data_IF_144571531070
#
_entry.id   IF_144571531070
#
_cell.length_a   1.000
_cell.length_b   1.000
_cell.length_c   1.000
_cell.angle_alpha   90.00
_cell.angle_beta   90.00
_cell.angle_gamma   90.00
#
_symmetry.space_group_name_H-M   'P 1'
#
loop_
_entity.id
_entity.type
_entity.pdbx_description
1 polymer ?
#
# COMPACT_ATOMS: atom_id res chain seq x y z
N UNK A 1 -25.18 -2.46 9.09
CA UNK A 1 -26.39 -1.45 9.36
C UNK A 1 -27.46 -1.18 8.62
N UNK A 2 -28.11 -2.29 8.70
CA UNK A 2 -29.27 -2.28 7.38
C UNK A 2 -30.24 -1.26 7.62
N UNK A 3 -30.18 -0.61 7.04
CA UNK A 3 -30.88 0.98 6.83
C UNK A 3 -32.57 0.95 7.87
N UNK A 4 -33.01 1.33 8.72
CA UNK A 4 -34.14 1.38 9.21
C UNK A 4 -35.57 1.79 8.12
N UNK A 5 -34.76 2.03 6.50
CA UNK A 5 -36.04 2.42 5.47
C UNK A 5 -36.70 1.44 5.10
N UNK A 6 -36.33 0.10 5.44
CA UNK A 6 -37.29 -1.38 5.18
C UNK A 6 -38.32 -1.44 5.71
N UNK A 7 -38.76 -0.63 6.66
CA UNK A 7 -40.37 -0.72 7.58
C UNK A 7 -41.29 -0.02 7.18
N UNK A 8 -41.10 0.53 6.05
CA UNK A 8 -42.27 1.27 5.61
C UNK A 8 -42.92 1.15 4.23
N UNK A 9 -41.71 0.05 3.68
CA UNK A 9 -42.53 -0.50 2.13
C UNK A 9 -43.80 -2.03 2.51
N UNK A 10 -44.47 -1.52 1.19
CA UNK A 10 -45.24 -2.72 1.38
C UNK A 10 -44.92 -3.95 0.94
N UNK A 11 -45.22 -5.63 1.55
CA UNK A 11 -44.76 -6.14 1.15
C UNK A 11 -44.49 -6.49 -0.31
N UNK A 12 -45.23 -6.57 -1.66
CA UNK A 12 -44.84 -6.38 -2.93
C UNK A 12 -43.13 -5.64 -3.12
N UNK A 13 -43.33 -4.45 -2.23
CA UNK A 13 -42.19 -3.43 -2.52
C UNK A 13 -40.66 -4.17 -1.65
N UNK A 14 -41.14 -4.55 -0.77
CA UNK A 14 -40.10 -5.49 0.08
C UNK A 14 -39.51 -6.20 -1.33
N UNK A 15 -39.95 -7.11 -1.77
CA UNK A 15 -39.63 -7.99 -2.32
C UNK A 15 -38.72 -8.45 -3.54
N UNK A 16 -39.37 -6.59 -4.42
CA UNK A 16 -38.83 -6.33 -5.33
C UNK A 16 -37.66 -5.61 -5.49
N UNK A 17 -37.68 -4.76 -3.92
CA UNK A 17 -36.18 -4.33 -3.91
C UNK A 17 -35.05 -5.36 -3.45
N UNK A 18 -35.42 -6.53 -2.83
CA UNK A 18 -34.63 -7.80 -2.53
C UNK A 18 -34.06 -8.81 -3.47
N UNK A 19 -34.66 -8.99 -4.53
CA UNK A 19 -34.44 -9.33 -6.12
C UNK A 19 -33.39 -8.31 -6.74
N UNK A 20 -33.56 -7.16 -6.83
CA UNK A 20 -32.68 -6.06 -7.47
C UNK A 20 -31.40 -6.01 -6.57
N UNK A 21 -31.48 -6.12 -5.36
CA UNK A 21 -30.29 -6.28 -4.35
C UNK A 21 -29.18 -7.39 -4.70
N UNK A 22 -30.52 -8.34 -5.26
CA UNK A 22 -29.24 -10.21 -5.31
C UNK A 22 -29.15 -9.80 -7.08
N UNK A 23 -29.68 -9.49 -7.96
CA UNK A 23 -29.13 -9.24 -8.72
C UNK A 23 -27.95 -8.46 -9.44
N UNK A 24 -27.94 -7.45 -8.47
CA UNK A 24 -26.77 -6.56 -8.62
C UNK A 24 -25.54 -7.04 -7.99
N UNK A 25 -26.20 -8.07 -7.01
CA UNK A 25 -24.25 -8.66 -6.03
C UNK A 25 -23.72 -9.58 -7.31
N UNK A 26 -24.87 -10.44 -8.18
CA UNK A 26 -24.75 -11.34 -8.84
C UNK A 26 -23.83 -11.13 -10.19
N UNK A 27 -24.18 -9.34 -11.18
CA UNK A 27 -23.87 -8.81 -11.95
C UNK A 27 -22.18 -8.65 -11.79
N UNK A 28 -22.00 -7.53 -10.24
CA UNK A 28 -20.99 -7.27 -9.74
C UNK A 28 -20.19 -8.91 -9.44
N UNK A 29 -20.09 -9.89 -9.32
CA UNK A 29 -19.50 -10.75 -9.15
C UNK A 29 -19.23 -11.85 -10.47
N UNK A 30 -20.13 -11.70 -11.89
CA UNK A 30 -20.09 -12.19 -12.61
C UNK A 30 -18.64 -11.18 -13.86
N UNK A 31 -19.13 -10.07 -12.98
CA UNK A 31 -17.53 -8.79 -13.67
C UNK A 31 -16.54 -9.08 -13.21
N UNK A 32 -16.00 -9.63 -12.15
CA UNK A 32 -15.28 -9.55 -10.99
C UNK A 32 -14.63 -11.30 -11.87
N UNK A 33 -15.48 -12.84 -12.36
CA UNK A 33 -14.98 -13.40 -12.44
C UNK A 33 -14.52 -13.24 -14.29
N UNK A 34 -15.52 -12.34 -14.89
CA UNK A 34 -14.77 -11.94 -16.36
C UNK A 34 -13.40 -11.57 -15.95
N UNK A 35 -13.13 -10.33 -15.59
CA UNK A 35 -12.02 -9.86 -15.20
C UNK A 35 -10.49 -10.68 -15.11
N UNK A 36 -11.17 -11.78 -13.58
CA UNK A 36 -9.95 -12.87 -13.86
C UNK A 36 -9.86 -13.88 -14.75
N UNK A 37 -10.84 -13.95 -15.33
CA UNK A 37 -10.50 -15.12 -16.55
C UNK A 37 -9.67 -14.12 -17.87
N UNK A 38 -10.12 -12.61 -18.09
CA UNK A 38 -9.27 -11.89 -19.03
C UNK A 38 -7.50 -11.79 -18.56
N UNK A 39 -7.23 -11.37 -17.29
CA UNK A 39 -6.05 -11.74 -16.92
C UNK A 39 -5.35 -12.95 -16.62
N UNK A 40 -6.11 -14.17 -16.63
CA UNK A 40 -5.47 -15.37 -16.81
C UNK A 40 -4.90 -15.78 -18.30
N UNK A 41 -6.04 -15.46 -19.33
CA UNK A 41 -5.86 -15.19 -20.97
C UNK A 41 -4.87 -14.59 -21.24
N UNK A 42 -4.47 -13.07 -20.43
CA UNK A 42 -3.00 -12.88 -21.14
C UNK A 42 -1.94 -13.49 -20.22
N UNK A 43 -1.90 -13.63 -19.25
CA UNK A 43 -0.60 -14.55 -18.57
C UNK A 43 -0.02 -15.66 -19.58
N UNK A 44 -1.06 -16.38 -20.04
CA UNK A 44 -1.10 -17.89 -20.84
C UNK A 44 -0.31 -17.17 -22.11
N UNK A 45 -1.23 -15.80 -22.54
CA UNK A 45 0.08 -15.23 -24.04
C UNK A 45 1.09 -14.91 -23.76
N UNK A 46 1.90 -14.58 -22.54
CA UNK A 46 2.84 -13.73 -22.43
C UNK A 46 3.27 -15.09 -21.74
N UNK A 47 3.12 -16.08 -21.17
CA UNK A 47 4.09 -17.23 -21.52
C UNK A 47 4.13 -17.52 -22.39
N UNK A 48 3.23 -18.41 -23.71
CA UNK A 48 3.65 -18.78 -24.39
C UNK A 48 4.07 -17.80 -25.67
N UNK A 49 4.17 -16.46 -25.22
CA UNK A 49 5.03 -15.52 -26.52
C UNK A 49 6.75 -15.88 -25.58
N UNK A 50 7.08 -15.81 -24.39
CA UNK A 50 8.00 -16.24 -23.58
C UNK A 50 8.95 -17.44 -24.31
N UNK A 51 7.94 -18.85 -24.59
CA UNK A 51 8.02 -20.31 -24.51
C UNK A 51 8.81 -19.85 -26.20
N UNK A 52 8.43 -19.45 -27.74
CA UNK A 52 8.47 -18.86 -28.68
C UNK A 52 9.54 -18.41 -29.11
N UNK A 53 10.08 -17.46 -28.16
CA UNK A 53 11.74 -16.16 -27.66
C UNK A 53 12.50 -17.22 -27.82
N UNK A 54 12.06 -18.41 -26.58
CA UNK A 54 12.94 -19.24 -26.41
C UNK A 54 13.54 -20.35 -27.26
N UNK A 55 12.78 -20.74 -28.56
CA UNK A 55 12.84 -21.52 -29.44
C UNK A 55 13.91 -21.35 -30.45
N UNK A 56 13.49 -19.89 -30.68
CA UNK A 56 14.10 -18.98 -31.92
C UNK A 56 15.78 -18.80 -31.54
N UNK A 57 16.45 -19.51 -30.51
CA UNK A 57 17.62 -19.40 -29.63
C UNK A 57 18.56 -20.14 -29.65
N UNK A 58 17.66 -21.35 -30.54
CA UNK A 58 17.97 -23.05 -30.83
C UNK A 58 18.73 -23.51 -32.18
N UNK A 59 18.49 -22.31 -33.16
CA UNK A 59 18.59 -22.80 -34.63
C UNK A 59 20.17 -22.48 -34.65
N UNK A 60 20.85 -23.42 -35.21
CA UNK A 60 21.97 -24.24 -34.99
C UNK A 60 23.41 -22.98 -35.99
N UNK A 61 23.99 -22.28 -35.48
CA UNK A 61 24.79 -21.94 -35.87
C UNK A 61 25.49 -22.72 -37.51
N UNK A 62 25.64 -21.75 -38.25
CA UNK A 62 26.24 -23.12 -38.79
C UNK A 62 27.55 -23.17 -38.94
N UNK A 63 28.16 -24.97 -38.76
CA UNK A 63 29.47 -25.37 -38.60
C UNK A 63 30.61 -24.50 -39.48
N UNK A 64 31.09 -24.21 -39.63
CA UNK A 64 32.31 -23.65 -39.99
C UNK A 64 33.51 -22.07 -39.38
N UNK A 65 33.34 -21.74 -38.85
CA UNK A 65 34.04 -20.81 -38.61
C UNK A 65 34.79 -20.36 -36.89
N UNK A 66 35.88 -21.24 -36.51
CA UNK A 66 36.10 -21.18 -35.50
C UNK A 66 36.85 -19.37 -35.48
N UNK A 67 36.31 -18.68 -34.43
CA UNK A 67 36.94 -17.56 -34.84
C UNK A 67 37.33 -17.42 -33.27
N UNK A 68 38.19 -17.55 -33.16
CA UNK A 68 39.03 -17.70 -31.62
C UNK A 68 39.71 -16.32 -31.04
N UNK A 69 37.99 -15.68 -30.46
CA UNK A 69 38.56 -14.57 -29.56
C UNK A 69 39.31 -14.49 -28.54
N UNK A 70 40.08 -13.80 -28.64
CA UNK A 70 41.71 -13.57 -27.74
C UNK A 70 40.72 -12.71 -26.67
N UNK A 71 40.50 -12.71 -25.26
CA UNK A 71 39.97 -10.91 -24.62
C UNK A 71 41.36 -9.95 -24.95
N UNK A 72 41.08 -9.65 -25.47
CA UNK A 72 41.77 -7.82 -25.26
C UNK A 72 40.40 -7.04 -25.12
N UNK A 73 40.98 -6.60 -23.93
CA UNK A 73 40.06 -5.87 -23.02
C UNK A 73 39.84 -3.98 -23.11
N UNK A 74 41.08 -3.80 -24.23
CA UNK A 74 41.06 -2.35 -24.28
C UNK A 74 40.67 -1.80 -25.59
N UNK A 75 39.62 -2.39 -26.18
CA UNK A 75 39.14 -1.55 -27.65
C UNK A 75 37.58 -1.59 -27.42
N UNK A 76 36.64 -0.48 -27.60
CA UNK A 76 35.53 -0.07 -27.58
C UNK A 76 34.92 0.15 -28.72
N UNK A 77 34.81 -1.37 -29.22
CA UNK A 77 33.79 -0.96 -30.76
C UNK A 77 32.66 -0.46 -30.46
N UNK A 78 32.75 0.64 -30.92
CA UNK A 78 31.25 1.45 -32.03
C UNK A 78 30.64 0.80 -32.86
N UNK A 79 29.49 0.20 -32.48
CA UNK A 79 28.93 -0.04 -33.32
C UNK A 79 27.85 0.96 -33.92
N UNK A 80 27.13 1.45 -35.17
CA UNK A 80 26.64 2.26 -35.60
C UNK A 80 25.41 1.73 -35.58
N UNK A 81 24.68 2.29 -35.08
CA UNK A 81 22.97 1.66 -34.57
C UNK A 81 22.00 2.88 -36.18
N UNK A 82 22.06 2.13 -36.86
CA UNK A 82 21.77 3.32 -38.11
C UNK A 82 21.35 2.69 -39.10
N UNK A 83 20.71 1.27 -39.39
CA UNK A 83 20.07 0.46 -40.47
C UNK A 83 19.23 -0.63 -40.05
N UNK A 84 17.75 -0.43 -39.60
CA UNK A 84 16.44 -1.29 -39.79
C UNK A 84 15.71 -0.06 -39.12
N UNK A 85 14.67 0.27 -40.12
CA UNK A 85 13.62 1.13 -39.58
C UNK A 85 12.56 0.29 -38.91
N UNK A 86 13.05 -0.19 -37.98
CA UNK A 86 11.82 0.00 -37.13
C UNK A 86 11.93 0.04 -35.95
N UNK A 87 11.02 1.13 -35.75
CA UNK A 87 10.92 1.91 -34.00
C UNK A 87 9.68 1.27 -33.72
N UNK A 88 10.51 -0.30 -32.92
CA UNK A 88 9.54 -0.74 -31.61
C UNK A 88 10.33 0.42 -30.55
N UNK A 89 9.67 1.03 -29.86
CA UNK A 89 9.70 1.60 -28.74
C UNK A 89 9.95 0.62 -27.87
N UNK A 90 11.17 0.23 -26.94
CA UNK A 90 10.56 -0.38 -26.41
C UNK A 90 10.39 -0.05 -24.71
N UNK A 91 9.05 0.49 -24.53
CA UNK A 91 9.03 0.77 -23.30
C UNK A 91 9.69 -0.09 -22.31
N UNK A 92 10.54 0.62 -21.24
CA UNK A 92 10.96 -0.03 -20.25
C UNK A 92 9.83 -0.26 -19.17
N UNK A 93 10.20 -1.27 -18.30
CA UNK A 93 9.33 -1.74 -17.61
C UNK A 93 8.67 -0.62 -15.87
N UNK A 94 9.52 0.55 -16.29
CA UNK A 94 9.05 1.66 -15.14
C UNK A 94 8.07 2.23 -16.28
N UNK A 95 8.14 3.05 -17.14
CA UNK A 95 7.22 3.34 -18.29
C UNK A 95 5.97 2.98 -18.48
N UNK A 96 6.41 1.68 -18.42
CA UNK A 96 4.94 0.66 -18.48
C UNK A 96 3.86 0.71 -17.15
N UNK A 97 5.06 0.63 -16.09
CA UNK A 97 4.22 0.88 -14.55
C UNK A 97 3.56 2.09 -14.44
N UNK A 98 4.60 3.40 -14.89
CA UNK A 98 3.73 4.74 -14.90
C UNK A 98 2.82 4.68 -15.36
N UNK A 99 2.44 4.74 -16.65
CA UNK A 99 1.41 4.31 -17.32
C UNK A 99 -0.11 3.79 -16.76
N UNK A 100 0.14 2.69 -16.36
CA UNK A 100 -0.58 1.73 -15.52
C UNK A 100 -1.43 2.42 -14.30
N UNK A 101 -0.01 3.10 -13.34
CA UNK A 101 -0.63 3.92 -12.30
C UNK A 101 -1.42 4.98 -12.82
N UNK A 102 -1.04 5.92 -13.71
CA UNK A 102 -2.24 7.15 -14.28
C UNK A 102 -3.22 6.70 -14.80
N UNK A 103 -3.49 5.43 -15.44
CA UNK A 103 -4.96 5.12 -16.21
C UNK A 103 -5.40 4.86 -14.55
N UNK A 104 -5.35 4.00 -13.15
CA UNK A 104 -5.80 3.67 -12.33
C UNK A 104 -6.36 4.70 -11.25
N UNK A 105 -5.27 6.19 -11.10
CA UNK A 105 -6.01 7.44 -10.80
C UNK A 105 -6.64 8.10 -11.37
N UNK A 106 -6.87 7.57 -13.48
CA UNK A 106 -7.82 8.23 -13.76
C UNK A 106 -9.23 7.73 -13.58
N UNK A 107 -9.27 7.04 -13.59
CA UNK A 107 -10.54 5.81 -13.42
C UNK A 107 -11.05 5.77 -11.78
N UNK A 108 -10.18 6.22 -10.90
CA UNK A 108 -10.56 6.53 -9.59
C UNK A 108 -11.32 7.98 -9.16
N UNK A 109 -10.73 8.64 -10.09
CA UNK A 109 -11.20 10.39 -10.41
C UNK A 109 -12.49 10.17 -10.82
N UNK A 110 -12.46 9.44 -12.21
CA UNK A 110 -13.78 9.33 -12.91
C UNK A 110 -15.08 8.84 -12.00
N UNK A 111 -14.45 8.06 -11.08
CA UNK A 111 -15.43 7.29 -10.05
C UNK A 111 -15.57 8.59 -9.10
N UNK A 112 -15.15 8.45 -8.41
CA UNK A 112 -15.38 10.21 -7.30
C UNK A 112 -16.37 11.13 -7.86
N UNK A 113 -16.25 11.48 -9.27
CA UNK A 113 -16.91 12.56 -10.14
C UNK A 113 -18.05 12.12 -10.47
N UNK A 114 -18.45 10.43 -11.13
CA UNK A 114 -20.05 10.82 -11.32
C UNK A 114 -20.57 9.90 -9.79
N UNK A 115 -19.54 9.84 -8.51
CA UNK A 115 -20.29 9.67 -7.62
C UNK A 115 -20.78 10.54 -6.91
N UNK A 116 -20.00 12.34 -6.93
CA UNK A 116 -20.50 13.59 -6.43
C UNK A 116 -21.77 14.04 -7.43
N UNK A 117 -21.72 13.80 -8.86
CA UNK A 117 -22.70 14.24 -9.83
C UNK A 117 -24.36 13.62 -9.69
N UNK A 118 -24.03 12.59 -9.03
CA UNK A 118 -25.24 11.68 -8.40
C UNK A 118 -25.81 11.72 -7.09
N UNK A 119 -24.96 12.74 -6.69
CA UNK A 119 -25.46 13.34 -5.27
C UNK A 119 -26.12 15.14 -5.48
N UNK A 120 -25.96 15.43 -6.15
CA UNK A 120 -26.34 17.09 -6.81
C UNK A 120 -27.34 17.18 -7.69
N UNK A 121 -27.69 15.87 -8.27
CA UNK A 121 -28.95 15.80 -8.86
C UNK A 121 -30.16 15.43 -8.10
N UNK A 122 -30.44 15.34 -6.83
CA UNK A 122 -31.30 14.88 -5.70
C UNK A 122 -31.97 16.02 -5.26
N UNK A 123 -30.98 17.37 -4.79
CA UNK A 123 -31.31 18.35 -4.70
C UNK A 123 -32.64 19.34 -4.70
N UNK A 124 -33.00 19.13 -6.64
CA UNK A 124 -33.76 19.94 -6.99
C UNK A 124 -35.16 19.89 -7.15
N UNK A 125 -36.07 19.14 -6.70
CA UNK A 125 -37.36 18.73 -6.45
C UNK A 125 -38.10 19.22 -4.86
N UNK A 126 -38.32 20.33 -4.34
CA UNK A 126 -39.08 20.43 -3.42
C UNK A 126 -38.49 21.34 -2.48
N UNK A 127 -39.14 22.61 -2.85
CA UNK A 127 -39.65 23.60 -2.24
C UNK A 127 -39.87 24.89 -2.89
N UNK A 128 -41.14 25.34 -3.31
CA UNK A 128 -41.79 26.71 -3.46
C UNK A 128 -42.87 27.02 -2.37
N UNK A 129 -42.69 27.97 -1.61
CA UNK A 129 -43.15 28.81 -1.16
C UNK A 129 -43.13 29.63 0.51
N UNK A 130 -43.10 30.65 0.24
CA UNK A 130 -43.54 32.15 1.50
C UNK A 130 -42.62 32.94 2.10
N UNK A 131 -41.39 33.13 1.54
CA UNK A 131 -41.41 35.09 1.37
C UNK A 131 -42.16 35.31 3.72
N UNK A 132 -40.48 36.39 3.42
CA UNK A 132 -41.37 37.26 4.42
C UNK A 132 -40.84 37.40 6.11
N UNK A 133 -39.83 37.88 6.74
CA UNK A 133 -39.84 39.35 7.12
C UNK A 133 -38.11 39.44 7.91
N UNK A 134 -37.57 40.52 7.43
CA UNK A 134 -36.96 41.84 8.24
C UNK A 134 -36.00 41.68 9.54
N UNK A 135 -35.25 42.15 9.09
CA UNK A 135 -34.34 42.66 10.88
C UNK A 135 -32.85 42.52 10.83
N UNK A 136 -32.60 43.76 10.61
CA UNK A 136 -31.38 44.25 10.57
C UNK A 136 -30.61 44.40 12.33
N UNK A 137 -29.13 44.54 12.17
CA UNK A 137 -27.94 45.30 12.30
C UNK A 137 -26.71 43.70 12.48
N UNK A 138 -25.45 45.04 11.88
CA UNK A 138 -24.62 45.92 11.82
C UNK A 138 -23.58 45.64 12.94
N UNK A 139 -22.62 45.96 12.90
CA UNK A 139 -21.41 45.95 14.11
C UNK A 139 -20.57 44.69 13.60
N UNK A 140 -19.35 44.62 12.67
CA UNK A 140 -18.52 45.51 12.35
C UNK A 140 -17.14 45.17 13.17
N UNK A 141 -16.03 44.21 13.26
CA UNK A 141 -14.75 45.30 13.36
C UNK A 141 -13.49 43.72 13.29
N UNK A 142 -12.80 43.83 12.09
CA UNK A 142 -11.56 43.59 11.84
C UNK A 142 -10.78 44.80 11.91
N UNK A 143 -9.54 44.81 12.22
CA UNK A 143 -8.41 43.55 11.98
C UNK A 143 -7.19 44.55 13.40
N UNK A 144 -6.38 43.79 13.94
CA UNK A 144 -5.14 44.60 14.55
C UNK A 144 -4.06 43.48 14.35
N UNK A 145 -3.16 43.51 13.59
CA UNK A 145 -1.86 43.04 13.20
C UNK A 145 -0.72 43.37 14.02
N UNK A 146 0.14 42.62 14.99
CA UNK A 146 1.68 43.24 15.50
C UNK A 146 2.58 41.54 15.26
N UNK A 147 2.78 41.38 14.61
CA UNK A 147 4.56 41.27 14.49
C UNK A 147 5.36 40.16 15.39
N UNK A 148 5.98 39.52 14.93
CA UNK A 148 7.14 38.63 15.94
C UNK A 148 8.60 38.69 16.42
N UNK A 149 9.40 38.47 17.54
CA UNK A 149 9.53 37.16 16.72
C UNK A 149 10.35 36.27 17.99
N UNK A 150 10.96 35.09 18.02
CA UNK A 150 11.79 34.27 18.62
C UNK A 150 12.05 34.49 19.83
N UNK A 151 12.26 33.12 20.52
CA UNK A 151 13.07 33.15 21.97
C UNK A 151 13.36 31.09 22.23
N UNK A 152 14.47 30.59 21.97
CA UNK A 152 14.82 29.18 22.70
C UNK A 152 14.03 28.34 23.19
N UNK A 153 15.04 26.98 22.87
CA UNK A 153 14.92 25.74 23.68
C UNK A 153 14.49 26.05 24.84
N UNK A 154 13.69 25.02 25.12
CA UNK A 154 13.34 24.19 26.52
C UNK A 154 12.77 22.88 26.46
N UNK A 155 14.05 21.88 26.41
CA UNK A 155 14.23 20.53 26.72
C UNK A 155 12.90 20.26 27.98
N UNK A 156 11.76 20.08 27.79
CA UNK A 156 10.79 19.57 28.88
C UNK A 156 11.30 18.03 28.62
N UNK A 157 11.90 17.53 30.06
CA UNK A 157 11.47 16.26 30.83
C UNK A 157 10.18 16.50 31.10
N UNK A 158 8.96 15.61 30.23
CA UNK A 158 7.73 15.56 30.42
C UNK A 158 7.75 14.03 31.48
N UNK A 159 7.82 13.77 32.37
CA UNK A 159 7.43 12.38 33.22
C UNK A 159 6.13 12.21 32.95
N UNK A 160 5.86 11.32 31.76
CA UNK A 160 4.49 10.89 31.99
C UNK A 160 4.01 10.25 32.68
N UNK A 161 3.38 9.91 33.46
CA UNK A 161 3.12 9.26 34.44
C UNK A 161 2.19 7.78 33.53
N UNK A 162 2.42 6.56 34.20
CA UNK A 162 2.79 5.55 33.86
C UNK A 162 0.64 5.20 34.13
N UNK A 163 -0.07 4.62 32.72
CA UNK A 163 -0.50 4.06 32.17
C UNK A 163 -0.09 2.36 31.94
N UNK A 164 -0.53 1.23 33.02
CA UNK A 164 0.42 0.13 33.21
C UNK A 164 -0.74 -0.65 32.01
N UNK A 165 -0.61 -0.70 30.72
CA UNK A 165 -0.86 -1.70 29.44
C UNK A 165 -0.21 -1.15 28.44
N UNK A 166 0.87 -0.02 28.54
CA UNK A 166 1.14 0.30 27.46
C UNK A 166 2.33 -0.64 26.86
N UNK A 167 2.49 -0.74 25.50
CA UNK A 167 3.28 -1.59 25.10
C UNK A 167 5.42 -1.32 25.43
N UNK A 168 5.65 -2.36 25.52
CA UNK A 168 6.86 -1.65 26.25
C UNK A 168 7.98 -2.75 25.21
N UNK A 169 8.83 -1.72 24.44
CA UNK A 169 9.72 -2.28 23.29
C UNK A 169 11.06 -3.65 24.76
N UNK A 170 10.83 -4.38 24.40
CA UNK A 170 11.49 -5.75 24.99
C UNK A 170 12.15 -6.95 24.13
N UNK A 171 12.49 -7.93 24.56
CA UNK A 171 14.10 -8.25 23.69
C UNK A 171 13.45 -8.39 22.58
N UNK A 172 14.94 -7.74 21.76
CA UNK A 172 15.11 -8.07 20.06
C UNK A 172 16.16 -9.14 20.19
N UNK A 173 15.22 -10.08 18.97
CA UNK A 173 15.94 -11.07 18.11
C UNK A 173 16.65 -10.65 16.68
N UNK A 174 18.30 -10.57 16.67
CA UNK A 174 18.94 -10.36 15.73
C UNK A 174 18.50 -11.65 14.59
N UNK A 175 18.83 -11.65 13.52
CA UNK A 175 18.70 -12.40 12.24
C UNK A 175 17.44 -13.16 12.29
N UNK A 176 16.41 -12.69 12.91
CA UNK A 176 15.27 -13.17 12.48
C UNK A 176 14.00 -11.91 11.55
N UNK A 177 13.04 -13.06 11.02
CA UNK A 177 11.84 -12.52 10.23
C UNK A 177 10.96 -13.28 11.02
N UNK A 178 10.02 -12.33 11.64
CA UNK A 178 9.14 -12.88 12.68
C UNK A 178 8.09 -12.76 11.70
N UNK A 179 7.29 -13.72 11.30
CA UNK A 179 5.42 -13.57 11.54
C UNK A 179 4.71 -12.69 11.58
N UNK A 180 3.65 -12.73 10.68
CA UNK A 180 2.48 -11.83 11.42
C UNK A 180 1.90 -11.20 9.77
N UNK A 181 0.84 -10.46 9.89
CA UNK A 181 -0.13 -9.75 8.90
C UNK A 181 0.59 -7.82 9.22
N UNK A 182 0.60 -7.33 7.96
CA UNK A 182 1.56 -6.29 8.15
C UNK A 182 0.63 -4.70 8.35
N UNK A 183 0.70 -4.57 9.58
CA UNK A 183 -0.07 -3.04 9.57
C UNK A 183 0.51 -1.34 8.94
N UNK A 184 2.06 -1.60 8.85
CA UNK A 184 2.44 -0.48 7.94
C UNK A 184 3.57 -1.47 7.10
N UNK A 185 3.77 -0.82 6.11
CA UNK A 185 4.48 -1.77 4.81
C UNK A 185 6.20 -0.77 4.78
N UNK A 186 7.52 -1.53 5.15
CA UNK A 186 8.55 -1.62 5.42
C UNK A 186 9.12 -0.44 4.24
N UNK A 187 8.84 -0.83 3.28
CA UNK A 187 9.34 -0.20 1.75
C UNK A 187 8.73 1.54 1.30
N UNK A 188 8.07 1.95 2.84
CA UNK A 188 7.38 3.46 3.27
C UNK A 188 7.52 4.01 4.12
N UNK A 189 8.29 3.07 5.05
CA UNK A 189 8.58 3.47 6.59
C UNK A 189 10.02 2.17 6.72
N UNK A 190 11.30 3.83 6.18
CA UNK A 190 12.22 4.14 6.65
C UNK A 190 12.87 4.59 7.84
N UNK A 191 13.26 3.53 8.71
CA UNK A 191 13.82 4.25 10.05
C UNK A 191 15.42 4.58 10.12
N UNK A 192 15.98 5.06 11.22
CA UNK A 192 17.35 4.58 11.38
C UNK A 192 17.98 4.05 12.40
N UNK A 193 16.89 3.49 12.57
CA UNK A 193 17.26 2.07 14.03
C UNK A 193 16.14 1.19 14.26
N UNK A 194 16.47 -0.25 14.90
CA UNK A 194 15.37 -1.50 15.36
C UNK A 194 14.82 -0.60 16.43
N UNK A 195 15.95 0.21 17.52
CA UNK A 195 14.54 0.95 18.69
C UNK A 195 13.57 1.57 17.74
N UNK A 196 13.88 2.60 17.17
CA UNK A 196 12.89 3.53 16.51
C UNK A 196 11.86 2.62 15.52
N UNK A 197 12.05 1.73 14.82
CA UNK A 197 11.41 0.57 14.20
C UNK A 197 10.46 -0.07 15.60
N UNK A 198 10.67 -0.22 16.97
CA UNK A 198 10.35 -0.29 18.07
C UNK A 198 9.21 0.37 18.72
N UNK A 199 9.47 1.56 18.74
CA UNK A 199 8.70 2.83 19.26
C UNK A 199 7.71 3.52 18.23
N UNK A 200 8.25 2.98 17.01
CA UNK A 200 6.79 3.24 15.92
C UNK A 200 5.27 1.91 15.78
N UNK A 201 6.13 0.97 16.63
CA UNK A 201 5.16 -0.44 16.80
C UNK A 201 4.40 0.28 17.50
N UNK A 202 5.33 0.44 18.79
CA UNK A 202 4.07 0.60 19.87
C UNK A 202 3.62 2.16 19.97
N UNK A 203 3.82 3.22 19.21
CA UNK A 203 2.98 4.14 19.41
C UNK A 203 1.70 4.22 18.29
N UNK A 204 1.96 3.02 17.16
CA UNK A 204 1.10 2.26 16.02
C UNK A 204 -0.25 1.42 16.96
N UNK A 205 0.47 0.70 18.30
CA UNK A 205 -0.32 -0.03 18.78
C UNK A 205 -1.42 0.61 19.63
N UNK A 206 -0.59 1.60 20.31
CA UNK A 206 -1.67 2.60 21.52
C UNK A 206 -2.29 3.94 20.71
N UNK A 207 -2.01 3.73 19.41
CA UNK A 207 -2.96 4.66 18.59
C UNK A 207 -4.33 4.51 18.63
N UNK A 208 -5.46 5.20 18.49
CA UNK A 208 -6.84 5.11 18.93
C UNK A 208 -7.33 4.02 17.27
N UNK A 209 -7.78 3.30 17.62
CA UNK A 209 -8.02 1.70 17.25
C UNK A 209 -8.83 2.91 15.80
N UNK A 210 -8.37 2.34 14.52
CA UNK A 210 -8.65 2.69 13.18
C UNK A 210 -9.69 0.97 12.46
N UNK A 211 -10.74 1.99 12.15
CA UNK A 211 -11.72 0.68 12.00
C UNK A 211 -11.19 -0.06 11.18
N UNK A 212 -11.23 -1.86 12.00
CA UNK A 212 -10.89 -2.81 10.73
C UNK A 212 -8.74 -2.87 10.76
N UNK A 213 -8.46 -2.00 11.48
CA UNK A 213 -6.98 -2.18 11.45
C UNK A 213 -6.48 -2.68 12.93
N UNK A 214 -5.73 -3.84 13.10
CA UNK A 214 -5.35 -3.96 14.57
C UNK A 214 -3.99 -3.22 14.88
N UNK A 215 -3.68 -3.10 16.12
CA UNK A 215 -2.75 -2.33 17.13
C UNK A 215 -1.38 -3.30 16.03
N UNK A 216 -0.17 -2.99 16.25
CA UNK A 216 1.40 -3.27 16.09
C UNK A 216 1.25 -4.08 17.34
N UNK A 217 1.89 -5.58 17.08
CA UNK A 217 2.12 -6.08 18.24
C UNK A 217 3.14 -6.82 18.07
N UNK A 218 3.79 -7.07 16.54
CA UNK A 218 5.39 -7.40 16.68
C UNK A 218 6.44 -6.70 15.22
N UNK A 219 7.04 -6.58 15.02
CA UNK A 219 7.88 -5.67 14.03
C UNK A 219 9.59 -6.16 13.48
N UNK A 220 9.51 -6.12 12.40
CA UNK A 220 11.03 -6.45 11.88
C UNK A 220 11.67 -4.84 11.50
N UNK A 221 12.83 -5.28 11.16
CA UNK A 221 13.77 -4.28 10.71
C UNK A 221 15.00 -4.77 10.65
N UNK A 222 15.20 -4.00 8.62
CA UNK A 222 16.83 -4.30 7.95
C UNK A 222 17.12 -3.77 8.64
N UNK A 223 18.51 -4.30 9.59
CA UNK A 223 19.71 -3.99 9.68
C UNK A 223 20.79 -4.45 8.81
N UNK A 224 20.86 -5.08 7.95
CA UNK A 224 21.83 -5.59 6.79
C UNK A 224 22.17 -4.63 5.79
N UNK A 225 23.32 -3.89 5.53
CA UNK A 225 23.87 -2.96 4.76
C UNK A 225 23.65 -3.63 3.46
N UNK A 226 23.64 -4.79 2.99
CA UNK A 226 23.79 -5.89 1.78
C UNK A 226 21.96 -5.71 1.42
N UNK A 227 21.16 -5.70 2.68
CA UNK A 227 19.44 -5.37 2.17
C UNK A 227 19.08 -6.91 2.88
N UNK A 228 17.85 -6.92 2.91
CA UNK A 228 17.18 -8.11 3.84
C UNK A 228 16.01 -9.06 2.70
N UNK A 229 15.63 -9.50 3.02
CA UNK A 229 14.65 -10.73 2.76
C UNK A 229 15.48 -11.91 1.62
N UNK A 230 15.34 -12.99 1.06
CA UNK A 230 15.30 -14.19 0.81
C UNK A 230 16.01 -13.75 -0.94
N UNK A 231 15.74 -12.43 -1.35
CA UNK A 231 16.29 -12.05 -2.42
C UNK A 231 17.36 -10.87 -2.32
N UNK A 232 17.48 -9.96 -1.15
CA UNK A 232 18.18 -8.78 -0.73
C UNK A 232 17.47 -7.70 -1.04
N UNK A 233 16.39 -7.81 -1.95
CA UNK A 233 15.35 -6.68 -2.39
C UNK A 233 15.36 -5.44 -1.62
N UNK A 234 15.22 -5.87 -0.25
CA UNK A 234 14.68 -4.95 0.81
C UNK A 234 16.08 -4.23 1.07
N UNK A 235 15.74 -2.79 1.36
CA UNK A 235 16.73 -1.51 1.79
C UNK A 235 16.92 -1.74 3.20
N UNK A 236 18.01 -1.41 3.77
CA UNK A 236 18.96 -1.14 5.21
C UNK A 236 17.78 0.16 5.51
N UNK A 237 17.07 -0.33 6.87
CA UNK A 237 16.26 1.06 7.70
C UNK A 237 14.83 0.37 7.23
N UNK A 238 14.42 -0.65 6.46
CA UNK A 238 13.04 -1.00 6.60
C UNK A 238 12.37 -1.31 7.80
N UNK A 239 11.36 -0.69 7.98
CA UNK A 239 10.44 -0.95 9.38
C UNK A 239 9.67 -1.40 8.92
N UNK A 240 9.37 -2.84 9.03
CA UNK A 240 7.31 -3.96 8.72
C UNK A 240 7.08 -3.44 10.17
N UNK A 241 6.10 -3.38 10.85
CA UNK A 241 5.21 -3.03 11.58
C UNK A 241 4.03 -4.19 11.21
N UNK A 242 3.92 -4.87 12.52
CA UNK A 242 3.38 -6.19 12.36
C UNK A 242 2.10 -6.26 13.05
N UNK A 243 0.66 -7.09 13.00
CA UNK A 243 0.47 -7.65 14.07
C UNK A 243 -0.06 -9.07 13.98
N UNK A 244 0.19 -10.14 15.33
CA UNK A 244 0.28 -11.04 15.18
C UNK A 244 -0.94 -11.40 16.34
N UNK A 245 -1.50 -12.64 16.44
CA UNK A 245 -2.27 -12.81 17.48
C UNK A 245 -1.46 -13.36 18.81
N UNK A 246 -0.83 -14.39 18.38
CA UNK A 246 0.34 -15.32 19.55
C UNK A 246 1.84 -14.10 19.72
N UNK A 247 1.86 -13.06 19.45
CA UNK A 247 3.48 -12.62 19.38
C UNK A 247 4.18 -13.33 20.24
N UNK A 248 3.89 -13.37 21.74
CA UNK A 248 4.98 -14.37 22.07
C UNK A 248 5.46 -15.63 22.00
N UNK A 249 5.02 -16.29 21.40
CA UNK A 249 5.44 -17.03 20.21
C UNK A 249 6.77 -17.34 19.37
N UNK A 250 6.96 -15.94 19.31
CA UNK A 250 7.98 -15.46 18.18
C UNK A 250 8.41 -16.32 16.84
N UNK A 251 7.39 -16.83 16.24
CA UNK A 251 7.44 -17.55 15.24
C UNK A 251 7.82 -16.80 13.94
N UNK A 252 8.82 -17.35 13.19
CA UNK A 252 9.74 -16.71 12.59
C UNK A 252 9.68 -17.46 11.31
N UNK A 253 9.69 -16.75 9.81
CA UNK A 253 10.20 -17.01 8.64
C UNK A 253 11.44 -17.34 8.36
N UNK A 254 11.97 -16.98 8.64
CA UNK A 254 13.34 -17.34 8.81
C UNK A 254 14.29 -16.74 10.18
N UNK A 255 15.50 -17.54 10.28
CA UNK A 255 16.16 -17.42 11.60
C UNK A 255 17.23 -18.04 11.20
N UNK A 256 18.50 -17.61 11.83
CA UNK A 256 19.66 -18.23 11.98
C UNK A 256 20.70 -17.09 11.02
N UNK A 257 22.13 -17.92 10.75
CA UNK A 257 23.05 -16.65 10.30
C UNK A 257 22.56 -16.30 8.60
N UNK A 258 23.46 -14.98 8.30
CA UNK A 258 22.83 -14.77 6.73
C UNK A 258 21.55 -14.18 6.71
N UNK A 259 20.55 -14.12 7.52
CA UNK A 259 19.03 -13.04 7.74
C UNK A 259 19.39 -11.95 8.27
N UNK A 260 19.29 -10.63 7.40
CA UNK A 260 19.71 -10.13 7.82
C UNK A 260 18.42 -8.71 8.71
N UNK A 261 17.43 -9.25 8.92
CA UNK A 261 16.13 -8.81 9.98
C UNK A 261 16.62 -8.79 11.43
N UNK A 262 16.51 -7.35 12.12
CA UNK A 262 16.19 -7.83 13.49
C UNK A 262 14.42 -7.44 13.73
N UNK A 263 14.48 -8.49 15.07
CA UNK A 263 12.80 -8.74 14.98
C UNK A 263 12.58 -8.45 16.44
N UNK A 264 11.58 -8.26 17.15
CA UNK A 264 10.85 -7.92 18.20
C UNK A 264 9.55 -7.95 18.42
N UNK A 265 8.83 -8.22 19.77
CA UNK A 265 7.42 -8.00 19.85
C UNK A 265 7.37 -7.13 21.39
N UNK A 266 5.86 -6.73 21.56
CA UNK A 266 5.75 -5.71 22.33
C UNK A 266 5.61 -6.27 23.88
N UNK A 267 6.07 -6.47 24.89
CA UNK A 267 6.45 -7.07 25.91
C UNK A 267 4.83 -6.74 26.85
N UNK A 268 4.50 -5.86 26.76
CA UNK A 268 2.73 -5.51 27.51
C UNK A 268 1.67 -5.53 26.72
N UNK A 269 1.26 -5.92 25.46
CA UNK A 269 0.06 -5.96 24.54
C UNK A 269 -0.76 -7.59 24.96
N UNK A 270 0.08 -8.37 25.46
CA UNK A 270 -0.19 -9.87 25.56
C UNK A 270 -0.40 -10.01 26.85
N UNK A 271 -1.10 -9.06 28.42
CA UNK A 271 -0.97 -9.12 29.26
C UNK A 271 -2.47 -10.20 29.53
N UNK A 272 -2.71 -11.33 29.07
CA UNK A 272 -3.75 -12.26 30.39
C UNK A 272 -2.75 -13.14 30.91
N UNK A 273 -2.59 -13.01 31.84
CA UNK A 273 -2.93 -14.13 33.31
C UNK A 273 -2.77 -15.68 33.42
#
# INVERSE_FOLDING_TARGET
VVSAAAVLLSPPERQTASRSAADAWRATVAAEEQLVAEISREFLQAEAAASQLLSWGSEAAPPGRSVEVRPDWDSAIFIPMDLLGVQAQVQTHDQAQAQTQAKAKAQTQAKAQAQAQAKAGKTHQGNKKQSSKKGQKSGNAQPVLRGEPATAAKRATGKHSAGADEGTCGDMEANAEYEGAVVRWGAQNIVDSAAACCEQCRQHATAPPEKDKPGCTSWIYCDAESGCGDTKARVRGECWLKTHEEPWLREARMRGEGIGWTSGVLSSIGGRV
#
